data_IF_573233790714
#
_entry.id   IF_573233790714
#
_cell.length_a   1.000
_cell.length_b   1.000
_cell.length_c   1.000
_cell.angle_alpha   90.00
_cell.angle_beta   90.00
_cell.angle_gamma   90.00
#
_symmetry.space_group_name_H-M   'P 1'
#
loop_
_entity.id
_entity.type
_entity.pdbx_description
1 polymer ?
#
# COMPACT_ATOMS: atom_id res chain seq x y z
N UNK A 1 15.52 -27.82 -30.09
CA UNK A 1 15.28 -26.62 -31.05
C UNK A 1 13.70 -26.61 -30.85
N UNK A 2 13.05 -26.36 -29.48
CA UNK A 2 11.97 -25.66 -29.20
C UNK A 2 12.14 -24.14 -28.88
N UNK A 3 11.59 -23.08 -29.18
CA UNK A 3 11.10 -22.13 -28.08
C UNK A 3 11.08 -20.62 -29.29
N UNK A 4 10.63 -20.84 -30.85
CA UNK A 4 10.22 -19.18 -31.40
C UNK A 4 8.67 -19.72 -30.92
N UNK A 5 8.11 -20.43 -31.65
CA UNK A 5 6.83 -20.95 -31.18
C UNK A 5 6.19 -20.41 -29.71
N UNK A 6 6.84 -21.09 -28.63
CA UNK A 6 6.30 -20.21 -27.45
C UNK A 6 6.44 -19.04 -26.99
N UNK A 7 7.86 -18.44 -27.51
CA UNK A 7 8.31 -17.04 -27.31
C UNK A 7 7.09 -16.43 -27.91
N UNK A 8 5.93 -17.00 -29.45
CA UNK A 8 5.34 -15.93 -29.82
C UNK A 8 3.99 -16.12 -29.14
N UNK A 9 3.71 -16.95 -28.63
CA UNK A 9 2.35 -17.13 -28.12
C UNK A 9 2.98 -16.16 -26.59
N UNK A 10 3.96 -16.68 -25.88
CA UNK A 10 3.94 -15.74 -24.47
C UNK A 10 4.18 -14.16 -25.02
N UNK A 11 4.83 -13.60 -26.09
CA UNK A 11 4.40 -12.37 -26.41
C UNK A 11 2.87 -11.68 -26.17
N UNK A 12 2.06 -12.81 -27.05
CA UNK A 12 0.81 -12.05 -27.85
C UNK A 12 0.02 -12.14 -26.08
N UNK A 13 0.37 -13.22 -25.47
CA UNK A 13 -0.43 -13.07 -23.94
C UNK A 13 0.18 -11.60 -23.02
N UNK A 14 1.38 -11.53 -22.94
CA UNK A 14 2.02 -10.29 -22.70
C UNK A 14 1.33 -9.19 -23.00
N UNK A 15 0.99 -9.15 -24.09
CA UNK A 15 0.45 -8.05 -24.95
C UNK A 15 -0.90 -7.67 -24.76
N UNK A 16 -1.38 -9.14 -24.77
CA UNK A 16 -3.18 -9.10 -24.46
C UNK A 16 -3.27 -8.55 -22.59
N UNK A 17 -2.48 -8.65 -21.92
CA UNK A 17 -2.32 -8.38 -20.29
C UNK A 17 -1.43 -7.04 -19.89
N UNK A 18 -0.99 -6.79 -21.03
CA UNK A 18 -0.37 -5.56 -20.54
C UNK A 18 -1.21 -4.25 -19.46
N UNK A 19 -2.06 -4.32 -19.63
CA UNK A 19 -2.51 -3.61 -19.04
C UNK A 19 -3.29 -3.75 -17.52
N UNK A 20 -3.50 -5.08 -17.42
CA UNK A 20 -3.23 -5.50 -15.57
C UNK A 20 -1.67 -5.44 -15.55
N UNK A 21 -1.01 -6.04 -15.92
CA UNK A 21 0.59 -6.34 -15.35
C UNK A 21 1.26 -5.07 -15.58
N UNK A 22 0.77 -3.72 -14.72
CA UNK A 22 1.25 -2.57 -14.06
C UNK A 22 1.62 -2.82 -12.86
N UNK A 23 2.94 -2.05 -12.99
CA UNK A 23 3.47 -2.34 -10.86
C UNK A 23 2.81 -0.66 -10.43
N UNK A 24 1.71 -0.43 -10.54
CA UNK A 24 0.82 0.48 -10.14
C UNK A 24 -0.41 -0.15 -9.26
N UNK A 25 -0.78 -0.18 -8.40
CA UNK A 25 -2.31 -0.22 -7.93
C UNK A 25 -3.29 -0.29 -8.98
N UNK A 26 -4.17 -1.03 -9.41
CA UNK A 26 -5.51 -0.77 -10.13
C UNK A 26 -6.01 0.20 -9.27
N UNK A 27 -7.16 0.97 -9.64
CA UNK A 27 -8.71 1.52 -8.77
C UNK A 27 -9.54 0.92 -9.46
N UNK A 28 -10.40 0.13 -8.52
CA UNK A 28 -11.35 -0.79 -8.96
C UNK A 28 -12.70 0.11 -8.65
N UNK A 29 -13.73 1.06 -8.82
CA UNK A 29 -14.91 1.66 -8.44
C UNK A 29 -16.08 0.63 -8.19
N UNK A 30 -15.86 -0.70 -8.67
CA UNK A 30 -16.73 -1.58 -8.81
C UNK A 30 -17.16 -2.01 -7.48
N UNK A 31 -16.66 -2.32 -6.17
CA UNK A 31 -16.85 -2.83 -5.48
C UNK A 31 -16.39 -2.15 -4.17
N UNK A 32 -17.02 -1.71 -3.20
CA UNK A 32 -16.56 -1.38 -1.91
C UNK A 32 -16.57 -1.89 -0.99
N UNK A 33 -15.87 -1.80 0.08
CA UNK A 33 -15.73 -2.88 1.13
C UNK A 33 -16.24 -2.34 2.44
N UNK A 34 -16.83 -2.65 2.91
CA UNK A 34 -17.88 -2.36 4.25
C UNK A 34 -17.32 -2.76 5.56
N UNK A 35 -16.79 -1.77 6.16
CA UNK A 35 -15.92 -2.65 7.70
C UNK A 35 -17.29 -2.54 8.12
N UNK A 36 -18.13 -3.48 8.91
CA UNK A 36 -18.70 -3.64 10.32
C UNK A 36 -18.16 -3.67 11.77
N UNK A 37 -18.06 -3.24 12.15
CA UNK A 37 -18.16 -2.92 13.35
C UNK A 37 -19.27 -3.74 14.37
N UNK A 38 -17.96 -4.36 14.92
CA UNK A 38 -18.80 -5.40 16.77
C UNK A 38 -19.42 -4.57 17.57
N UNK A 39 -18.52 -3.49 17.53
CA UNK A 39 -18.31 -2.89 19.22
C UNK A 39 -18.37 -0.90 18.60
N UNK A 40 -19.02 0.16 19.55
CA UNK A 40 -19.12 1.36 19.11
C UNK A 40 -17.47 1.82 20.41
N UNK A 41 -16.59 1.05 21.02
CA UNK A 41 -15.84 1.57 21.41
C UNK A 41 -14.52 2.17 20.33
N UNK A 42 -14.07 3.12 20.50
CA UNK A 42 -13.17 3.60 19.74
C UNK A 42 -12.11 3.46 20.03
N UNK A 43 -11.23 2.61 19.34
CA UNK A 43 -9.66 2.03 19.18
C UNK A 43 -8.79 3.42 18.95
N UNK A 44 -7.76 4.05 19.94
CA UNK A 44 -7.29 5.02 19.56
C UNK A 44 -5.90 5.06 19.77
N UNK A 45 -4.66 4.56 19.32
CA UNK A 45 -3.50 4.00 19.37
C UNK A 45 -2.09 5.18 19.29
N UNK A 46 -1.44 5.27 20.01
CA UNK A 46 -0.28 6.31 19.86
C UNK A 46 0.70 5.64 18.98
N UNK A 47 1.15 6.16 18.05
CA UNK A 47 2.34 5.59 17.09
C UNK A 47 3.61 5.82 17.48
N UNK A 48 4.18 4.65 17.21
CA UNK A 48 5.32 4.13 17.64
C UNK A 48 6.24 5.20 17.21
N UNK A 49 7.23 5.75 18.17
CA UNK A 49 8.85 7.24 17.68
C UNK A 49 9.24 5.93 16.94
N UNK A 50 9.09 6.81 15.78
CA UNK A 50 9.98 6.29 14.07
C UNK A 50 11.52 6.18 14.46
N UNK A 51 12.45 5.12 14.40
CA UNK A 51 13.94 6.15 14.03
C UNK A 51 14.05 6.77 12.85
N UNK A 52 15.14 7.87 12.87
CA UNK A 52 15.53 8.55 12.03
C UNK A 52 15.62 8.37 10.99
N UNK A 53 16.47 7.56 10.18
CA UNK A 53 16.77 6.84 9.44
C UNK A 53 15.24 6.14 8.51
N UNK A 54 14.11 5.89 9.27
CA UNK A 54 12.91 5.51 9.12
C UNK A 54 11.91 6.37 8.49
N UNK A 55 12.40 7.34 9.34
CA UNK A 55 11.36 8.69 8.67
C UNK A 55 11.18 9.41 7.37
N UNK A 56 12.35 9.35 6.77
CA UNK A 56 12.46 9.59 5.74
C UNK A 56 11.84 8.94 4.91
N UNK A 57 12.10 7.51 4.69
CA UNK A 57 11.44 6.79 3.54
C UNK A 57 10.02 6.54 3.80
N UNK A 58 9.26 6.33 5.26
CA UNK A 58 7.98 6.53 5.57
C UNK A 58 7.27 7.94 5.01
N UNK A 59 7.73 9.01 5.15
CA UNK A 59 7.31 10.44 4.65
C UNK A 59 7.00 10.06 2.88
N UNK A 60 8.55 9.39 2.59
CA UNK A 60 8.39 9.38 1.16
C UNK A 60 7.22 8.39 0.06
N UNK A 61 7.46 7.33 1.30
CA UNK A 61 6.39 6.21 0.44
C UNK A 61 4.72 7.09 0.85
N UNK A 62 4.56 7.20 2.01
CA UNK A 62 3.27 8.25 2.24
C UNK A 62 2.87 9.00 0.88
N UNK A 63 3.57 9.76 0.93
CA UNK A 63 3.59 10.82 -0.02
C UNK A 63 3.05 10.47 -2.20
N UNK A 64 3.93 9.36 -2.10
CA UNK A 64 4.00 8.33 -3.12
C UNK A 64 2.26 7.82 -3.22
N UNK A 65 2.10 7.28 -2.00
CA UNK A 65 0.28 6.65 -2.03
C UNK A 65 -0.52 7.70 -1.90
N UNK A 66 -0.32 8.79 -1.37
CA UNK A 66 -0.80 10.43 -1.76
C UNK A 66 -1.01 10.72 -3.15
N UNK A 67 -0.22 10.68 -3.65
CA UNK A 67 -0.22 11.00 -4.70
C UNK A 67 -0.86 10.50 -5.90
N UNK A 68 -0.89 8.62 -5.70
CA UNK A 68 -1.29 7.67 -6.44
C UNK A 68 -3.12 7.34 -5.89
N UNK A 69 -3.63 8.79 -4.81
CA UNK A 69 -4.96 8.35 -4.85
C UNK A 69 -5.32 7.08 -3.75
N UNK A 70 -4.77 5.92 -3.28
CA UNK A 70 -4.46 5.33 -2.64
C UNK A 70 -5.34 5.76 -0.89
N UNK A 71 -4.71 5.96 -0.64
CA UNK A 71 -5.03 6.69 0.87
C UNK A 71 -5.15 8.14 1.00
N UNK A 72 -5.94 8.76 1.48
CA UNK A 72 -6.48 9.89 2.08
C UNK A 72 -6.48 10.86 3.51
N UNK A 73 -6.34 11.61 3.27
CA UNK A 73 -6.82 12.74 4.57
C UNK A 73 -8.06 12.25 5.11
N UNK A 74 -8.18 12.03 6.69
CA UNK A 74 -10.32 11.97 7.28
C UNK A 74 -9.38 12.26 8.51
N UNK A 75 -10.74 12.62 9.03
CA UNK A 75 -10.75 12.96 10.67
C UNK A 75 -11.36 12.08 11.49
N UNK A 76 -11.24 10.80 11.25
CA UNK A 76 -11.53 9.59 11.94
C UNK A 76 -11.12 9.50 13.24
N UNK A 77 -11.97 9.03 14.46
CA UNK A 77 -11.78 9.15 15.77
C UNK A 77 -11.02 7.70 15.86
N UNK A 78 -10.92 6.82 15.00
CA UNK A 78 -9.79 5.91 14.94
C UNK A 78 -8.45 6.05 14.49
N UNK A 79 -7.33 5.39 15.14
CA UNK A 79 -5.90 5.31 14.62
C UNK A 79 -5.25 3.90 14.83
N UNK A 80 -4.39 3.79 14.63
CA UNK A 80 -3.48 2.27 14.41
C UNK A 80 -2.41 2.44 14.35
N UNK A 81 -1.48 2.30 14.56
CA UNK A 81 0.28 3.24 14.51
C UNK A 81 0.34 2.24 13.61
N UNK A 82 1.48 2.74 12.72
CA UNK A 82 1.96 2.14 11.61
C UNK A 82 3.09 1.06 12.50
N UNK A 83 3.65 -0.24 12.12
CA UNK A 83 4.72 -0.95 12.31
C UNK A 83 5.69 -1.05 11.34
N UNK A 84 6.88 -0.50 11.20
CA UNK A 84 7.76 -0.79 10.80
C UNK A 84 8.73 -2.13 10.54
N UNK A 85 8.04 -2.92 9.86
CA UNK A 85 9.07 -4.28 9.59
C UNK A 85 9.99 -4.64 8.51
N UNK A 86 11.42 -5.09 8.92
CA UNK A 86 12.31 -4.94 8.46
C UNK A 86 12.40 -6.54 7.99
N UNK A 87 11.36 -6.36 6.60
CA UNK A 87 10.92 -8.10 5.75
C UNK A 87 11.90 -7.87 4.97
N UNK A 88 13.33 -8.62 5.54
CA UNK A 88 14.49 -8.99 4.90
C UNK A 88 15.54 -8.25 3.92
N UNK A 89 16.61 -8.54 4.20
CA UNK A 89 17.83 -7.87 3.73
C UNK A 89 17.73 -8.20 2.24
N UNK A 90 16.91 -7.82 1.26
CA UNK A 90 16.64 -7.69 0.13
C UNK A 90 16.32 -6.69 -0.68
N UNK A 91 17.16 -5.01 -0.51
CA UNK A 91 17.05 -4.09 -1.63
C UNK A 91 15.46 -3.27 -1.16
N UNK A 92 15.89 -2.62 -0.57
CA UNK A 92 15.50 -1.29 -0.26
C UNK A 92 14.01 -0.88 -0.06
N UNK A 93 13.59 -1.90 -0.15
CA UNK A 93 11.13 -1.91 0.33
C UNK A 93 10.91 -2.50 1.74
N UNK A 94 10.99 -0.83 1.87
CA UNK A 94 10.43 -1.03 3.66
C UNK A 94 8.78 -0.93 3.25
N UNK A 95 7.85 -2.57 3.67
CA UNK A 95 6.44 -2.09 3.56
C UNK A 95 5.98 -1.49 4.87
N UNK A 96 5.26 -0.41 4.90
CA UNK A 96 4.63 0.14 5.62
C UNK A 96 3.10 -0.72 6.14
N UNK A 97 3.59 -1.64 6.59
CA UNK A 97 2.09 -2.53 7.62
C UNK A 97 1.02 -1.94 7.99
N UNK A 98 -0.08 -1.75 7.88
CA UNK A 98 -1.19 -1.09 8.90
C UNK A 98 -0.97 0.82 8.86
N UNK A 99 -1.35 0.86 7.93
CA UNK A 99 -1.70 2.40 7.67
C UNK A 99 -3.62 2.53 7.56
N UNK A 100 -3.75 2.61 8.88
CA UNK A 100 -5.29 2.73 9.20
C UNK A 100 -5.85 4.55 9.78
N UNK A 101 -5.79 5.42 9.11
CA UNK A 101 -6.00 6.71 9.57
C UNK A 101 -5.08 7.59 10.20
N UNK A 102 -4.60 8.59 9.53
CA UNK A 102 -3.31 9.53 9.98
C UNK A 102 -4.70 10.38 10.33
N UNK A 103 -4.48 10.69 11.91
CA UNK A 103 -4.94 12.37 13.01
C UNK A 103 -4.03 12.89 12.04
N UNK A 104 -4.33 14.54 12.48
CA UNK A 104 -3.16 15.51 12.15
C UNK A 104 -2.85 16.17 12.84
N UNK A 105 -1.44 16.27 12.68
CA UNK A 105 -0.42 17.06 13.13
C UNK A 105 -0.91 18.17 14.31
N UNK A 106 -0.46 17.40 15.65
CA UNK A 106 -0.56 19.09 16.72
C UNK A 106 0.55 18.08 17.53
#
# INVERSE_FOLDING_TARGET
MLDDQKMSQVQEILHEFADVLTSLPGHTTSVVHEIRLNSDQVVRVKPYPLPFAAQEFVKEEVQKLLDLGVIGHSPSPYCSPITIGCTGIRAGHVAVAGLMLLMPFI
#
